data_IF_827707905866
#
_entry.id   IF_827707905866
#
_cell.length_a   1.000
_cell.length_b   1.000
_cell.length_c   1.000
_cell.angle_alpha   90.00
_cell.angle_beta   90.00
_cell.angle_gamma   90.00
#
_symmetry.space_group_name_H-M   'P 1'
#
loop_
_entity.id
_entity.type
_entity.pdbx_description
1 polymer ?
#
# COMPACT_ATOMS: atom_id res chain seq x y z
N UNK A 1 -20.03 16.85 74.95
CA UNK A 1 -19.39 17.60 73.65
C UNK A 1 -19.04 16.72 72.00
N UNK A 2 -19.98 17.10 71.19
CA UNK A 2 -20.46 16.27 70.03
C UNK A 2 -18.76 16.98 69.40
N UNK A 3 -17.94 16.29 68.91
CA UNK A 3 -16.92 16.57 67.76
C UNK A 3 -17.40 15.88 66.57
N UNK A 4 -18.14 16.69 65.64
CA UNK A 4 -18.23 16.21 64.32
C UNK A 4 -17.53 15.82 63.00
N UNK A 5 -16.96 14.79 63.18
CA UNK A 5 -16.03 14.44 61.75
C UNK A 5 -17.57 14.83 60.11
N UNK A 6 -16.41 15.82 59.85
CA UNK A 6 -16.34 15.92 58.17
C UNK A 6 -15.84 15.28 57.38
N UNK A 7 -16.65 14.46 56.59
CA UNK A 7 -15.99 13.93 55.56
C UNK A 7 -15.94 14.75 54.62
N UNK A 8 -14.90 14.87 53.77
CA UNK A 8 -14.09 15.49 52.38
C UNK A 8 -14.52 14.66 51.59
N UNK A 9 -15.90 14.64 50.93
CA UNK A 9 -16.16 13.72 49.25
C UNK A 9 -15.06 13.95 48.55
N UNK A 10 -14.05 13.72 48.10
CA UNK A 10 -13.20 13.91 46.72
C UNK A 10 -14.01 13.18 45.75
N UNK A 11 -14.71 14.50 45.30
CA UNK A 11 -15.34 14.38 43.84
C UNK A 11 -13.99 14.01 43.06
N UNK A 12 -14.00 12.35 42.49
CA UNK A 12 -13.17 12.56 41.52
C UNK A 12 -13.79 13.21 39.67
N UNK A 13 -12.95 14.14 39.81
CA UNK A 13 -13.26 14.58 38.00
C UNK A 13 -12.66 13.72 37.31
N UNK A 14 -13.15 12.53 36.65
CA UNK A 14 -13.32 11.70 35.42
C UNK A 14 -13.04 12.90 34.11
N UNK A 15 -12.06 12.64 33.80
CA UNK A 15 -11.22 13.71 32.40
C UNK A 15 -11.94 12.95 31.47
N UNK A 16 -12.59 13.71 30.59
CA UNK A 16 -13.04 13.24 29.46
C UNK A 16 -12.54 12.20 28.89
N UNK A 17 -13.22 10.63 28.96
CA UNK A 17 -12.67 9.88 27.75
C UNK A 17 -12.03 10.76 26.39
N UNK A 18 -10.84 10.57 25.78
CA UNK A 18 -10.24 11.03 24.68
C UNK A 18 -11.07 9.62 23.65
N UNK A 19 -12.34 10.10 23.12
CA UNK A 19 -12.52 9.48 22.36
C UNK A 19 -12.11 9.08 21.34
N UNK A 20 -12.11 7.47 21.42
CA UNK A 20 -11.59 6.28 20.46
C UNK A 20 -12.47 6.75 18.78
N UNK A 21 -12.13 7.09 17.25
CA UNK A 21 -12.35 7.30 16.43
C UNK A 21 -12.13 6.20 15.36
N UNK A 22 -13.41 5.83 14.72
CA UNK A 22 -13.46 5.34 13.47
C UNK A 22 -13.04 5.66 12.39
N UNK A 23 -12.24 5.16 11.36
CA UNK A 23 -11.87 5.94 10.39
C UNK A 23 -11.66 4.81 9.57
N UNK A 24 -12.31 5.33 7.83
CA UNK A 24 -11.61 3.96 7.01
C UNK A 24 -10.85 4.72 6.07
N UNK A 25 -9.85 4.39 5.08
CA UNK A 25 -9.01 4.36 4.02
C UNK A 25 -9.04 3.76 3.38
N UNK A 26 -9.10 3.92 1.67
CA UNK A 26 -9.42 3.38 0.44
C UNK A 26 -8.27 3.35 0.16
N UNK A 27 -7.51 3.06 -0.65
CA UNK A 27 -6.82 2.42 -1.35
C UNK A 27 -7.24 2.62 -2.83
N UNK A 28 -7.60 2.84 -4.22
CA UNK A 28 -7.55 2.99 -5.28
C UNK A 28 -6.06 2.44 -6.38
N UNK A 29 -5.85 1.42 -6.19
CA UNK A 29 -4.83 0.58 -6.93
C UNK A 29 -4.91 0.50 -8.22
N UNK A 30 -4.19 -0.29 -9.07
CA UNK A 30 -4.19 -0.42 -10.11
C UNK A 30 -4.83 -1.54 -10.82
N UNK A 31 -4.63 -3.07 -9.52
CA UNK A 31 -5.49 -4.23 -9.76
C UNK A 31 -6.59 -3.72 -9.14
N UNK A 32 -6.12 -3.56 -7.59
CA UNK A 32 -7.74 -4.03 -6.64
C UNK A 32 -7.46 -2.27 -5.67
N UNK A 33 -8.72 -2.36 -5.20
CA UNK A 33 -9.07 -1.53 -4.15
C UNK A 33 -9.01 -2.19 -3.05
N UNK A 34 -8.24 -1.42 -1.97
CA UNK A 34 -8.18 -1.70 -0.70
C UNK A 34 -8.68 -1.09 0.45
N UNK A 35 -9.61 -1.57 1.39
CA UNK A 35 -9.98 -0.09 2.37
C UNK A 35 -9.49 -0.99 3.78
N UNK A 36 -9.50 -0.37 4.55
CA UNK A 36 -8.97 -0.71 6.11
C UNK A 36 -9.77 -0.05 6.94
N UNK A 37 -10.93 -0.17 7.54
CA UNK A 37 -11.47 0.25 8.92
C UNK A 37 -10.58 0.35 10.15
N UNK A 38 -9.88 1.19 10.47
CA UNK A 38 -9.69 1.13 11.88
C UNK A 38 -10.17 2.37 13.10
N UNK A 39 -9.84 1.50 14.40
CA UNK A 39 -10.51 2.57 15.58
C UNK A 39 -9.11 2.93 15.81
N UNK A 40 -8.92 4.30 15.89
CA UNK A 40 -8.11 5.41 16.44
C UNK A 40 -8.29 5.55 18.00
N UNK A 41 -7.11 5.23 18.85
CA UNK A 41 -7.31 6.05 20.17
C UNK A 41 -6.04 6.83 19.94
N UNK A 42 -6.01 8.67 20.14
CA UNK A 42 -5.80 9.90 20.01
C UNK A 42 -4.61 9.40 21.55
N UNK A 43 -4.47 8.72 22.35
CA UNK A 43 -3.55 8.48 23.58
C UNK A 43 -2.43 7.49 23.12
N UNK A 44 -2.98 6.52 22.33
CA UNK A 44 -1.90 5.27 21.76
C UNK A 44 -0.89 5.25 20.65
N UNK A 45 -0.06 4.97 20.38
CA UNK A 45 0.44 5.04 19.08
C UNK A 45 -0.01 3.69 18.04
N UNK A 46 -1.10 3.40 18.26
CA UNK A 46 -1.22 1.98 17.71
C UNK A 46 -2.75 2.51 17.47
N UNK A 47 -3.07 1.84 16.22
CA UNK A 47 -4.85 1.64 15.83
C UNK A 47 -4.85 0.02 16.15
N UNK A 48 -6.19 -0.20 15.69
CA UNK A 48 -6.28 -1.13 16.12
C UNK A 48 -7.28 -1.78 14.27
N UNK A 49 -7.23 -2.58 13.51
CA UNK A 49 -7.92 -3.03 12.23
C UNK A 49 -9.12 -3.71 12.99
N UNK A 50 -10.35 -3.13 12.40
CA UNK A 50 -11.30 -3.35 13.07
C UNK A 50 -12.40 -4.55 11.92
N UNK A 51 -12.07 -3.89 10.30
CA UNK A 51 -12.31 -4.58 9.18
C UNK A 51 -11.26 -4.16 7.75
N UNK A 52 -11.15 -5.23 6.68
CA UNK A 52 -10.49 -5.13 5.36
C UNK A 52 -11.42 -5.54 4.15
N UNK A 53 -11.34 -5.08 3.53
CA UNK A 53 -11.78 -4.65 2.48
C UNK A 53 -10.90 -5.29 1.30
N UNK A 54 -10.84 -6.15 0.24
CA UNK A 54 -10.28 -5.93 -1.41
C UNK A 54 -10.80 -6.51 -2.25
N UNK A 55 -10.48 -6.05 -3.30
CA UNK A 55 -11.19 -6.40 -4.13
C UNK A 55 -10.82 -6.51 -5.65
N UNK A 56 -10.34 -6.94 -6.61
CA UNK A 56 -9.80 -6.88 -7.78
C UNK A 56 -10.31 -6.69 -8.58
N UNK A 57 -10.51 -5.38 -9.13
CA UNK A 57 -11.12 -4.49 -9.70
C UNK A 57 -10.29 -4.48 -11.39
N UNK A 58 -9.06 -4.55 -11.46
CA UNK A 58 -8.22 -4.28 -12.55
C UNK A 58 -8.41 -3.12 -13.41
N UNK A 59 -8.45 -1.68 -12.16
CA UNK A 59 -8.78 -0.67 -12.83
C UNK A 59 -7.11 0.03 -14.21
N UNK A 60 -6.42 -0.82 -14.12
CA UNK A 60 -4.94 -0.46 -14.68
C UNK A 60 -5.39 -0.78 -16.08
N UNK A 61 -6.85 -1.74 -16.24
CA UNK A 61 -6.86 -2.43 -18.05
C UNK A 61 -7.42 -0.89 -18.81
N UNK A 62 -6.40 -0.88 -19.78
CA UNK A 62 -6.52 0.66 -21.18
C UNK A 62 -7.45 0.34 -22.05
N UNK A 63 -7.76 1.21 -22.56
CA UNK A 63 -8.02 1.03 -23.77
C UNK A 63 -7.25 1.20 -24.93
N UNK A 64 -6.75 0.61 -25.73
CA UNK A 64 -5.45 0.64 -26.18
C UNK A 64 -4.99 0.92 -27.14
N UNK A 65 -6.26 2.18 -27.85
CA UNK A 65 -5.98 3.44 -28.67
C UNK A 65 -5.68 4.46 -27.88
N UNK A 66 -6.87 5.03 -27.02
CA UNK A 66 -6.74 5.99 -26.11
C UNK A 66 -6.30 5.95 -25.00
N UNK A 67 -5.78 4.72 -24.33
CA UNK A 67 -5.26 4.52 -23.07
C UNK A 67 -5.90 5.20 -21.91
N UNK A 68 -7.39 4.96 -22.20
CA UNK A 68 -8.24 5.73 -20.97
C UNK A 68 -8.58 4.56 -20.16
N UNK A 69 -9.23 4.96 -18.98
CA UNK A 69 -9.73 3.65 -18.29
C UNK A 69 -10.76 3.07 -18.91
N UNK A 70 -11.31 1.82 -19.49
CA UNK A 70 -11.86 0.57 -19.97
C UNK A 70 -12.96 0.96 -18.96
N UNK A 71 -14.46 1.53 -19.71
CA UNK A 71 -16.06 1.59 -18.57
C UNK A 71 -16.22 0.92 -18.41
N UNK A 72 -15.58 -0.64 -18.68
CA UNK A 72 -16.13 -2.05 -17.64
C UNK A 72 -15.36 -1.84 -16.26
N UNK A 73 -14.25 -1.52 -16.65
CA UNK A 73 -13.34 -1.30 -15.15
C UNK A 73 -13.80 -0.47 -14.55
N UNK A 74 -14.04 0.68 -14.82
CA UNK A 74 -14.99 2.16 -14.08
C UNK A 74 -16.08 1.46 -13.75
N UNK A 75 -16.74 0.76 -14.30
CA UNK A 75 -17.99 0.25 -13.49
C UNK A 75 -17.59 -0.48 -12.29
N UNK A 76 -16.32 -1.27 -12.57
CA UNK A 76 -16.57 -2.24 -11.42
C UNK A 76 -15.79 -1.84 -10.22
N UNK A 77 -15.27 -0.65 -10.74
CA UNK A 77 -14.41 0.54 -9.32
C UNK A 77 -16.01 1.31 -8.80
N UNK A 78 -16.32 1.52 -9.33
CA UNK A 78 -17.68 2.07 -8.61
C UNK A 78 -18.32 1.46 -7.79
N UNK A 79 -18.85 0.22 -8.18
CA UNK A 79 -19.76 -0.66 -7.89
C UNK A 79 -18.77 -1.22 -6.10
N UNK A 80 -17.57 -1.19 -6.56
CA UNK A 80 -16.83 -1.72 -5.68
C UNK A 80 -16.46 -0.67 -4.24
N UNK A 81 -16.20 0.74 -4.96
CA UNK A 81 -16.32 1.62 -3.65
C UNK A 81 -17.99 1.69 -2.82
N UNK A 82 -18.98 1.62 -3.84
CA UNK A 82 -20.05 1.51 -3.04
C UNK A 82 -20.12 0.62 -1.92
N UNK A 83 -19.91 -0.50 -1.99
CA UNK A 83 -19.52 -1.48 -1.01
C UNK A 83 -18.78 -1.48 -0.08
N UNK A 84 -17.56 -0.84 -0.21
CA UNK A 84 -16.76 -0.04 0.62
C UNK A 84 -17.23 1.53 1.19
N UNK A 85 -17.85 2.28 0.83
CA UNK A 85 -18.19 2.96 1.59
C UNK A 85 -19.80 2.74 2.67
N UNK A 86 -20.75 1.63 1.95
CA UNK A 86 -21.54 0.94 2.88
C UNK A 86 -21.28 0.30 4.03
N UNK A 87 -20.19 -0.39 4.05
CA UNK A 87 -18.79 -0.86 4.88
C UNK A 87 -18.77 -0.20 6.38
N UNK A 88 -17.57 1.15 5.79
CA UNK A 88 -17.43 2.10 6.50
C UNK A 88 -18.96 2.33 7.19
N UNK A 89 -20.23 3.14 6.70
CA UNK A 89 -20.79 3.46 7.32
C UNK A 89 -21.87 2.70 8.34
N UNK A 90 -21.60 1.52 8.07
CA UNK A 90 -21.95 -0.15 8.88
C UNK A 90 -21.53 0.13 10.34
N UNK A 91 -20.26 0.27 10.14
CA UNK A 91 -19.15 0.23 10.92
C UNK A 91 -19.38 1.93 11.83
N UNK A 92 -19.83 2.50 11.64
CA UNK A 92 -19.82 4.21 12.23
C UNK A 92 -18.64 4.65 12.06
N UNK A 93 -18.06 4.36 10.59
CA UNK A 93 -16.59 5.44 10.61
C UNK A 93 -17.12 6.76 10.49
N UNK A 94 -16.27 7.50 11.18
CA UNK A 94 -16.87 8.91 11.28
C UNK A 94 -16.43 9.87 9.79
N UNK A 95 -15.00 9.15 9.21
CA UNK A 95 -14.15 9.85 7.89
C UNK A 95 -14.22 8.29 7.44
N UNK A 96 -14.49 8.55 5.79
CA UNK A 96 -13.54 8.09 4.59
C UNK A 96 -12.74 8.94 4.03
N UNK A 97 -11.33 8.21 4.27
CA UNK A 97 -10.25 8.87 3.29
C UNK A 97 -10.02 8.17 2.47
N UNK A 98 -9.94 8.53 0.84
CA UNK A 98 -9.69 7.82 -0.46
C UNK A 98 -8.41 8.06 -0.91
N UNK A 99 -7.73 7.67 -1.28
CA UNK A 99 -6.55 7.66 -2.72
C UNK A 99 -6.42 7.03 -4.05
N UNK A 100 -6.26 7.80 -4.82
CA UNK A 100 -5.76 7.09 -5.87
C UNK A 100 -4.76 7.00 -6.39
N UNK A 101 -4.26 6.13 -6.87
CA UNK A 101 -2.71 5.96 -7.43
C UNK A 101 -2.64 5.87 -8.87
N UNK A 102 -1.48 5.20 -9.77
CA UNK A 102 -1.20 5.47 -10.61
C UNK A 102 -1.96 4.91 -11.84
N UNK A 103 -2.90 3.81 -11.81
CA UNK A 103 -3.71 3.97 -12.56
C UNK A 103 -4.57 5.23 -12.84
N UNK A 104 -4.83 5.74 -11.88
CA UNK A 104 -5.87 7.06 -12.41
C UNK A 104 -4.93 7.98 -12.72
N UNK A 105 -3.97 8.37 -12.02
CA UNK A 105 -3.09 9.33 -12.25
C UNK A 105 -2.40 9.72 -13.42
N UNK A 106 -2.41 8.49 -14.28
CA UNK A 106 -2.21 8.48 -15.59
C UNK A 106 -2.86 8.10 -16.99
N UNK A 107 -4.36 8.27 -16.27
CA UNK A 107 -5.44 7.57 -17.48
C UNK A 107 -5.41 9.09 -17.40
N UNK A 108 -5.62 9.18 -19.13
CA UNK A 108 -6.46 10.94 -19.63
C UNK A 108 -7.55 10.99 -19.47
N UNK A 109 -8.47 10.10 -19.21
CA UNK A 109 -9.71 9.90 -18.54
C UNK A 109 -9.76 9.84 -17.21
N UNK A 110 -8.33 9.80 -16.17
CA UNK A 110 -8.56 9.92 -14.69
C UNK A 110 -9.26 11.06 -13.99
N UNK A 111 -9.37 11.97 -14.42
CA UNK A 111 -9.84 12.71 -13.65
C UNK A 111 -11.73 13.15 -13.80
N UNK A 112 -11.70 12.58 -15.07
CA UNK A 112 -13.16 12.36 -15.51
C UNK A 112 -14.09 10.91 -14.67
N UNK A 113 -13.18 10.11 -14.24
CA UNK A 113 -13.11 8.88 -13.71
C UNK A 113 -13.47 9.51 -12.11
N UNK A 114 -12.57 10.53 -11.39
CA UNK A 114 -12.66 10.75 -9.84
C UNK A 114 -13.73 11.98 -9.81
N UNK A 115 -14.45 12.47 -10.81
CA UNK A 115 -15.86 13.59 -11.05
C UNK A 115 -16.77 12.56 -11.15
N UNK A 116 -16.95 11.43 -11.35
CA UNK A 116 -17.87 10.21 -11.21
C UNK A 116 -17.80 10.05 -10.12
N UNK A 117 -16.73 9.26 -9.72
CA UNK A 117 -16.74 8.95 -7.90
C UNK A 117 -17.47 9.78 -7.44
N UNK A 118 -17.15 11.18 -7.37
CA UNK A 118 -17.85 12.27 -6.14
C UNK A 118 -19.63 12.13 -6.69
N UNK A 119 -19.84 12.23 -7.99
CA UNK A 119 -20.95 12.61 -8.32
C UNK A 119 -21.94 11.58 -7.96
N UNK A 120 -21.57 10.43 -8.38
CA UNK A 120 -22.37 9.33 -8.03
C UNK A 120 -22.45 8.86 -6.29
N UNK A 121 -20.95 8.76 -5.69
CA UNK A 121 -21.44 8.31 -4.29
C UNK A 121 -20.67 9.43 -2.73
N UNK A 122 -20.82 10.62 -3.38
CA UNK A 122 -20.18 11.55 -2.80
C UNK A 122 -18.93 11.60 -1.87
N UNK A 123 -18.12 10.69 -2.96
CA UNK A 123 -16.99 10.22 -2.23
C UNK A 123 -15.66 11.12 -2.77
N UNK A 124 -14.98 11.70 -2.06
CA UNK A 124 -14.01 12.76 -2.38
C UNK A 124 -12.95 11.80 -2.32
N UNK A 125 -11.82 11.78 -3.51
CA UNK A 125 -11.13 10.74 -3.44
C UNK A 125 -9.58 11.51 -4.08
N UNK A 126 -8.70 11.44 -3.21
CA UNK A 126 -7.34 12.29 -3.43
C UNK A 126 -6.26 11.62 -4.50
N UNK A 127 -6.32 12.67 -5.38
CA UNK A 127 -5.03 11.90 -6.71
C UNK A 127 -3.54 11.78 -6.13
N UNK A 128 -3.25 11.05 -5.78
CA UNK A 128 -1.98 11.38 -4.59
C UNK A 128 -0.67 11.33 -6.30
N UNK A 129 0.59 11.94 -6.09
CA UNK A 129 1.87 11.94 -6.49
C UNK A 129 2.76 10.96 -6.56
N UNK A 130 3.42 10.07 -6.84
CA UNK A 130 4.45 8.96 -6.63
C UNK A 130 5.35 9.38 -5.61
N UNK A 131 5.32 10.51 -5.48
CA UNK A 131 6.26 10.28 -4.11
C UNK A 131 5.39 10.98 -3.08
N UNK A 132 4.29 11.05 -3.36
CA UNK A 132 3.59 11.13 -1.97
C UNK A 132 2.93 9.67 -1.57
N UNK A 133 2.69 8.91 -2.42
CA UNK A 133 2.40 7.69 -2.88
C UNK A 133 3.30 6.62 -1.92
N UNK A 134 4.85 7.21 -2.33
CA UNK A 134 6.16 6.64 -1.58
C UNK A 134 6.47 6.91 0.20
N UNK A 135 6.02 8.41 0.35
CA UNK A 135 5.83 8.55 1.93
C UNK A 135 4.97 8.04 2.34
N UNK A 136 3.55 7.84 2.24
CA UNK A 136 2.80 6.67 2.55
C UNK A 136 2.89 5.57 2.98
N UNK A 137 3.31 4.58 2.00
CA UNK A 137 3.95 3.48 1.71
C UNK A 137 5.05 3.55 3.17
N UNK A 138 5.83 4.42 2.58
CA UNK A 138 7.20 4.43 4.10
C UNK A 138 6.27 4.54 5.77
N UNK A 139 5.42 5.85 5.47
CA UNK A 139 4.44 5.47 7.01
C UNK A 139 3.63 4.29 7.24
N UNK A 140 3.31 3.95 5.88
CA UNK A 140 2.64 2.78 6.26
C UNK A 140 3.43 1.51 7.00
N UNK A 141 4.39 1.15 6.73
CA UNK A 141 5.57 0.28 6.96
C UNK A 141 6.36 0.69 7.90
N UNK A 142 6.73 1.97 8.64
CA UNK A 142 6.79 2.18 10.36
C UNK A 142 5.94 2.07 11.03
N UNK A 143 4.68 2.35 10.86
CA UNK A 143 3.07 1.65 11.76
C UNK A 143 3.25 0.05 12.16
N UNK A 144 4.00 -0.99 11.01
CA UNK A 144 3.96 -2.05 11.36
C UNK A 144 5.63 -3.27 12.23
N UNK A 145 6.72 -2.13 11.45
CA UNK A 145 7.78 -2.72 11.98
C UNK A 145 8.09 -1.94 12.41
N UNK A 146 9.55 -2.08 13.64
CA UNK A 146 10.33 -1.45 14.39
C UNK A 146 11.45 -1.70 13.25
N UNK A 147 12.73 -0.39 13.49
CA UNK A 147 13.82 -0.29 12.78
C UNK A 147 14.89 0.00 13.76
N UNK A 148 14.60 0.64 14.52
CA UNK A 148 16.02 0.92 15.65
C UNK A 148 16.61 1.54 15.21
N UNK A 149 16.40 2.49 14.50
CA UNK A 149 17.55 3.57 13.89
C UNK A 149 18.15 3.10 12.61
N UNK A 150 18.02 1.42 11.83
CA UNK A 150 18.38 0.75 11.14
C UNK A 150 18.61 1.85 9.98
N UNK A 151 19.37 1.99 9.10
CA UNK A 151 18.88 2.05 7.72
C UNK A 151 18.11 0.69 6.76
N UNK A 152 17.47 1.20 6.11
CA UNK A 152 16.56 0.57 5.76
C UNK A 152 15.68 0.79 3.82
N UNK A 153 16.04 -0.38 2.97
CA UNK A 153 15.18 0.59 1.49
C UNK A 153 13.78 -0.67 1.64
N UNK A 154 13.07 0.49 1.26
CA UNK A 154 11.56 -0.48 1.06
C UNK A 154 11.19 -0.18 -0.45
N UNK A 155 10.65 -1.38 -1.06
CA UNK A 155 10.87 -2.05 -2.07
C UNK A 155 8.93 -2.12 -1.74
N UNK A 156 8.02 -1.30 -2.81
CA UNK A 156 6.78 -1.92 -3.01
C UNK A 156 6.67 -1.88 -4.73
N UNK A 157 6.06 -3.32 -4.86
CA UNK A 157 5.89 -3.32 -6.52
C UNK A 157 4.43 -3.29 -6.44
N UNK A 158 3.78 -3.27 -6.74
CA UNK A 158 2.37 -2.68 -6.97
C UNK A 158 1.81 -2.71 -8.59
N UNK A 159 0.78 -2.91 -8.97
CA UNK A 159 0.26 -2.86 -10.41
C UNK A 159 0.87 -2.11 -11.27
N UNK A 160 1.23 -0.96 -11.06
CA UNK A 160 1.43 0.13 -12.66
C UNK A 160 2.62 0.81 -11.83
N UNK A 161 3.22 0.86 -10.83
CA UNK A 161 4.41 1.46 -10.38
C UNK A 161 5.05 0.32 -8.99
N UNK A 162 6.49 1.01 -9.27
CA UNK A 162 7.41 0.47 -8.25
C UNK A 162 7.77 1.66 -7.47
N UNK A 163 7.89 1.69 -6.31
CA UNK A 163 8.47 2.87 -4.96
C UNK A 163 8.96 2.02 -4.33
N UNK A 164 10.76 2.65 -4.43
CA UNK A 164 11.78 2.41 -3.60
C UNK A 164 12.18 3.74 -2.99
N UNK A 165 12.32 3.53 -1.89
CA UNK A 165 12.13 4.50 -0.11
C UNK A 165 13.31 4.05 0.59
N UNK A 166 14.05 5.14 0.52
CA UNK A 166 15.89 4.88 1.56
C UNK A 166 14.59 5.66 2.69
N UNK A 167 14.93 4.96 3.88
CA UNK A 167 14.73 5.44 5.14
C UNK A 167 15.92 4.88 6.48
N UNK A 168 15.55 5.76 7.59
CA UNK A 168 16.05 5.43 9.30
C UNK A 168 15.26 4.70 10.36
N UNK A 169 13.98 5.19 9.90
CA UNK A 169 12.97 4.41 10.60
C UNK A 169 12.43 5.82 11.49
N UNK A 170 12.55 6.83 10.74
CA UNK A 170 11.96 8.16 11.36
C UNK A 170 11.49 8.87 10.76
N UNK A 171 12.20 9.44 9.25
CA UNK A 171 11.65 9.81 7.86
C UNK A 171 12.66 9.13 6.35
N UNK A 172 11.83 9.32 5.28
CA UNK A 172 12.91 8.70 3.75
C UNK A 172 13.87 10.15 3.52
N UNK A 173 14.73 9.26 3.23
CA UNK A 173 15.91 10.01 3.48
C UNK A 173 15.68 10.37 1.30
N UNK A 174 14.87 8.90 0.39
CA UNK A 174 14.97 9.47 -1.08
C UNK A 174 13.66 8.68 -1.07
N UNK A 175 12.66 9.00 -1.69
CA UNK A 175 10.83 9.10 -2.19
C UNK A 175 11.22 9.01 -3.99
N UNK A 176 11.31 7.33 -4.52
CA UNK A 176 10.81 7.39 -5.77
C UNK A 176 9.97 6.80 -6.02
N UNK A 177 9.01 6.68 -7.38
CA UNK A 177 7.77 6.28 -7.72
C UNK A 177 8.32 5.87 -8.98
N UNK A 178 8.33 4.69 -9.85
CA UNK A 178 8.76 4.56 -11.32
C UNK A 178 7.90 3.61 -11.83
N UNK A 179 7.18 4.16 -12.88
CA UNK A 179 6.06 3.20 -13.56
C UNK A 179 6.68 1.92 -14.41
N UNK A 180 6.85 1.10 -13.41
CA UNK A 180 7.31 -0.49 -12.94
C UNK A 180 6.56 -1.21 -12.40
N UNK A 181 5.68 -1.42 -12.78
CA UNK A 181 4.24 -2.34 -12.25
C UNK A 181 3.97 -3.85 -13.27
N UNK A 182 3.64 -4.60 -11.90
CA UNK A 182 3.28 -6.23 -12.41
C UNK A 182 2.56 -6.09 -13.65
N UNK A 183 1.31 -5.80 -13.20
CA UNK A 183 0.28 -5.37 -14.49
C UNK A 183 -0.05 -4.61 -15.66
N UNK A 184 1.01 -3.32 -15.49
CA UNK A 184 1.86 -2.75 -16.45
C UNK A 184 2.81 -3.52 -17.75
N UNK A 185 3.42 -3.95 -17.11
CA UNK A 185 4.60 -4.86 -17.61
C UNK A 185 3.63 -5.90 -17.94
N UNK A 186 3.68 -7.23 -17.59
CA UNK A 186 2.72 -7.75 -18.47
C UNK A 186 1.86 -7.37 -19.51
N UNK A 187 0.84 -6.17 -19.36
CA UNK A 187 0.24 -5.92 -20.77
C UNK A 187 1.22 -5.30 -21.88
N UNK A 188 2.22 -4.68 -21.27
CA UNK A 188 3.18 -3.83 -22.78
C UNK A 188 4.29 -4.59 -23.35
N UNK A 189 4.76 -6.19 -22.62
CA UNK A 189 6.10 -7.08 -22.72
C UNK A 189 5.53 -8.73 -22.77
N UNK A 190 4.25 -8.74 -22.39
CA UNK A 190 3.75 -10.28 -22.36
C UNK A 190 3.00 -10.76 -23.73
N UNK A 191 3.30 -11.69 -24.14
CA UNK A 191 1.97 -11.51 -25.70
C UNK A 191 2.02 -13.60 -25.53
N UNK A 192 3.35 -14.42 -25.30
CA UNK A 192 2.84 -15.44 -24.76
C UNK A 192 2.56 -15.69 -23.57
N UNK A 193 2.33 -17.17 -23.09
CA UNK A 193 2.07 -17.87 -22.07
C UNK A 193 2.30 -19.34 -22.51
N UNK A 194 3.72 -20.00 -21.64
CA UNK A 194 4.56 -19.20 -21.21
C UNK A 194 5.28 -18.20 -21.52
N UNK A 195 5.67 -17.06 -21.53
CA UNK A 195 6.50 -16.09 -21.34
C UNK A 195 7.34 -16.47 -22.47
N UNK A 196 8.29 -15.87 -23.42
CA UNK A 196 9.09 -16.30 -23.82
C UNK A 196 10.33 -16.10 -23.48
N UNK A 197 11.54 -16.45 -23.98
CA UNK A 197 13.28 -15.79 -23.46
C UNK A 197 13.54 -14.68 -23.81
N UNK A 198 12.66 -14.26 -25.12
CA UNK A 198 13.07 -12.95 -25.90
C UNK A 198 12.32 -11.50 -25.16
N UNK A 199 10.86 -11.97 -24.63
CA UNK A 199 10.42 -10.89 -24.06
C UNK A 199 10.58 -10.95 -22.61
N UNK A 200 11.06 -11.80 -22.26
CA UNK A 200 11.90 -11.59 -20.72
C UNK A 200 13.24 -10.98 -20.62
N UNK A 201 13.77 -11.38 -21.80
CA UNK A 201 15.06 -10.17 -21.95
C UNK A 201 15.13 -9.05 -22.13
N UNK A 202 13.60 -8.56 -23.00
CA UNK A 202 13.65 -7.28 -23.20
C UNK A 202 12.71 -6.79 -21.89
N UNK A 203 12.11 -7.36 -21.07
CA UNK A 203 11.30 -6.95 -19.94
C UNK A 203 12.13 -6.85 -18.51
N UNK A 204 13.27 -7.62 -18.62
CA UNK A 204 14.69 -7.65 -17.71
C UNK A 204 15.42 -6.09 -18.19
N UNK A 205 15.79 -5.90 -19.64
CA UNK A 205 16.64 -5.13 -19.72
C UNK A 205 15.53 -3.60 -19.48
N UNK A 206 14.43 -3.67 -19.81
CA UNK A 206 13.67 -2.37 -19.58
C UNK A 206 13.31 -1.75 -17.86
N UNK A 207 13.37 -2.99 -17.18
CA UNK A 207 13.50 -2.89 -15.54
C UNK A 207 14.58 -2.35 -14.74
N UNK A 208 15.76 -2.78 -15.57
CA UNK A 208 17.18 -2.67 -15.28
C UNK A 208 17.27 -0.69 -15.53
N UNK A 209 17.01 -0.64 -16.68
CA UNK A 209 16.87 0.92 -17.16
C UNK A 209 16.23 1.67 -16.49
N UNK A 210 14.89 1.25 -16.31
CA UNK A 210 14.25 2.23 -15.98
C UNK A 210 14.23 2.27 -13.64
N UNK A 211 15.33 1.27 -13.30
CA UNK A 211 15.57 1.61 -11.94
C UNK A 211 16.75 2.19 -11.30
N UNK A 212 17.71 2.06 -12.55
CA UNK A 212 18.91 2.45 -12.70
C UNK A 212 18.83 3.87 -11.49
N UNK A 213 18.26 4.73 -11.85
CA UNK A 213 18.36 6.36 -11.30
C UNK A 213 18.32 6.04 -10.23
N UNK A 214 16.73 5.78 -10.04
CA UNK A 214 16.04 5.52 -8.22
C UNK A 214 17.42 4.77 -7.59
N UNK A 215 17.87 3.92 -7.85
CA UNK A 215 19.17 2.79 -6.80
C UNK A 215 20.42 4.19 -6.98
N UNK A 216 20.71 4.89 -7.61
CA UNK A 216 21.78 5.72 -8.07
C UNK A 216 21.52 6.33 -6.90
N UNK A 217 20.51 7.24 -7.20
CA UNK A 217 19.52 8.20 -5.86
C UNK A 217 20.03 7.31 -4.65
N UNK A 218 19.65 6.24 -4.28
CA UNK A 218 19.47 5.76 -2.72
C UNK A 218 21.04 5.56 -2.78
N UNK A 219 21.66 5.15 -3.38
CA UNK A 219 23.25 4.67 -3.36
C UNK A 219 24.13 6.12 -2.96
N UNK A 220 23.88 7.56 -3.38
CA UNK A 220 24.58 8.22 -3.29
C UNK A 220 23.62 9.16 -1.68
N UNK A 221 22.46 8.67 -0.96
CA UNK A 221 22.24 9.14 -0.01
C UNK A 221 22.33 7.89 1.10
N UNK A 222 22.92 6.78 1.10
CA UNK A 222 23.73 5.73 2.04
C UNK A 222 25.06 6.35 2.57
N UNK A 223 25.08 6.55 4.00
CA UNK A 223 26.15 7.13 4.85
C UNK A 223 27.67 5.78 4.52
N UNK A 224 28.69 6.10 4.47
CA UNK A 224 29.95 5.39 4.75
C UNK A 224 29.53 4.17 5.46
N UNK A 225 29.68 3.38 5.32
CA UNK A 225 29.41 1.93 6.20
C UNK A 225 27.97 1.29 6.48
N UNK A 226 27.19 1.82 5.91
CA UNK A 226 25.78 1.67 6.26
C UNK A 226 25.35 0.13 5.31
N UNK A 227 24.62 -0.55 5.74
CA UNK A 227 24.00 -1.50 5.36
C UNK A 227 22.83 -1.40 5.42
N UNK A 228 21.92 -1.26 4.83
CA UNK A 228 20.73 -1.19 4.90
C UNK A 228 20.35 -2.61 4.45
N UNK A 229 18.77 -2.79 5.31
CA UNK A 229 17.58 -3.74 5.53
C UNK A 229 16.54 -3.75 4.10
N UNK A 230 16.42 -4.76 3.22
CA UNK A 230 15.60 -4.58 2.39
C UNK A 230 14.35 -4.90 3.11
N UNK A 231 13.26 -4.53 2.78
CA UNK A 231 11.92 -4.75 3.43
C UNK A 231 10.85 -4.88 1.76
N UNK A 232 10.35 -5.49 1.61
CA UNK A 232 9.37 -6.05 0.58
C UNK A 232 7.83 -5.88 1.07
N UNK A 233 6.92 -4.94 0.37
CA UNK A 233 5.67 -4.72 0.58
C UNK A 233 4.85 -5.44 -0.90
N UNK A 234 3.26 -4.58 -0.50
CA UNK A 234 2.74 -5.40 -1.50
C UNK A 234 2.47 -6.46 -2.18
N UNK A 235 0.73 -6.40 -3.40
CA UNK A 235 0.89 -8.00 -3.16
C UNK A 235 1.78 -9.11 -4.70
N UNK A 236 2.83 -8.51 -4.90
CA UNK A 236 4.01 -9.20 -5.57
C UNK A 236 4.93 -9.66 -4.32
N UNK A 237 5.15 -8.85 -3.83
CA UNK A 237 6.40 -9.24 -2.75
C UNK A 237 5.23 -10.24 -2.25
N UNK A 238 4.48 -10.13 -1.42
CA UNK A 238 3.40 -11.12 -0.72
C UNK A 238 2.79 -12.60 -1.34
N UNK A 239 3.12 -12.30 -2.76
CA UNK A 239 2.92 -13.71 -3.43
C UNK A 239 3.89 -14.21 -3.84
N UNK A 240 5.60 -13.62 -3.61
CA UNK A 240 6.39 -14.35 -3.47
C UNK A 240 6.77 -15.06 -2.44
N UNK A 241 6.56 -14.17 -1.01
CA UNK A 241 6.58 -14.52 0.14
C UNK A 241 5.49 -16.35 0.37
N UNK A 242 4.41 -16.14 0.04
CA UNK A 242 3.68 -17.06 0.27
C UNK A 242 4.07 -18.51 -0.93
N UNK A 243 4.35 -18.16 -2.07
CA UNK A 243 5.29 -19.41 -2.85
C UNK A 243 6.45 -20.10 -2.15
N UNK A 244 6.96 -19.03 -1.73
CA UNK A 244 8.44 -19.90 -0.71
C UNK A 244 7.98 -20.27 0.72
N UNK A 245 7.36 -19.66 1.25
CA UNK A 245 6.37 -20.66 2.27
C UNK A 245 5.54 -21.67 2.30
N UNK A 246 5.04 -21.41 1.06
CA UNK A 246 4.55 -23.09 0.63
C UNK A 246 5.16 -23.89 0.85
N UNK A 247 6.49 -23.73 -0.42
CA UNK A 247 7.28 -24.54 -0.78
C UNK A 247 8.19 -24.94 0.64
N UNK A 248 8.57 -24.35 1.46
CA UNK A 248 9.85 -24.46 2.49
C UNK A 248 9.11 -24.82 3.82
N UNK A 249 7.74 -24.31 3.72
CA UNK A 249 7.15 -24.88 5.10
C UNK A 249 6.05 -25.87 5.10
N UNK A 250 5.45 -25.66 3.99
CA UNK A 250 4.23 -26.58 3.46
C UNK A 250 3.15 -25.66 3.74
N UNK A 251 3.20 -24.24 4.48
CA UNK A 251 2.06 -23.91 5.06
C UNK A 251 2.24 -22.30 4.98
N UNK A 252 1.45 -21.59 5.12
CA UNK A 252 1.48 -19.96 4.97
C UNK A 252 1.14 -19.42 6.18
N UNK A 253 2.47 -18.82 6.88
CA UNK A 253 1.91 -18.07 7.89
C UNK A 253 1.15 -17.11 8.22
N UNK A 254 0.62 -17.00 9.10
CA UNK A 254 -0.26 -15.74 9.51
C UNK A 254 -0.07 -15.37 10.58
N UNK A 255 0.31 -13.81 10.82
CA UNK A 255 0.54 -12.55 10.02
C UNK A 255 1.46 -13.17 9.29
N UNK A 256 1.79 -12.74 7.69
CA UNK A 256 2.81 -12.81 6.58
C UNK A 256 4.04 -11.71 7.11
N UNK A 257 3.48 -10.56 7.97
CA UNK A 257 4.22 -9.39 8.42
C UNK A 257 5.60 -9.98 9.05
N UNK A 258 6.61 -9.37 8.78
CA UNK A 258 8.19 -9.82 9.02
C UNK A 258 8.62 -11.59 8.16
N UNK A 259 8.29 -11.70 7.60
CA UNK A 259 8.42 -13.13 6.98
C UNK A 259 9.56 -12.96 6.08
N UNK A 260 10.90 -13.78 6.12
CA UNK A 260 11.92 -13.40 5.62
C UNK A 260 12.19 -14.50 4.94
N UNK A 261 12.73 -13.69 3.41
CA UNK A 261 13.58 -14.25 2.40
C UNK A 261 14.94 -14.17 2.33
N UNK A 262 15.72 -15.27 1.99
CA UNK A 262 17.22 -14.91 1.68
C UNK A 262 17.29 -14.29 0.08
N UNK A 263 18.67 -14.21 -0.11
CA UNK A 263 18.51 -13.95 -1.28
C UNK A 263 19.09 -15.16 -2.51
N UNK A 264 18.87 -16.24 -1.88
CA UNK A 264 19.15 -17.87 -2.25
C UNK A 264 18.10 -18.25 -2.67
N UNK A 265 17.03 -17.64 -1.51
CA UNK A 265 15.44 -18.04 -1.88
C UNK A 265 14.69 -17.73 -2.82
N UNK A 266 14.86 -16.08 -3.30
CA UNK A 266 14.58 -15.55 -4.26
C UNK A 266 14.94 -15.96 -5.36
N UNK A 267 16.40 -16.23 -5.48
CA UNK A 267 16.82 -17.27 -7.05
C UNK A 267 16.22 -18.06 -6.94
N UNK A 268 16.12 -19.12 -6.25
CA UNK A 268 15.18 -20.47 -6.12
C UNK A 268 13.83 -20.51 -6.76
N UNK A 269 12.93 -19.38 -6.50
CA UNK A 269 11.51 -18.90 -6.98
C UNK A 269 12.04 -18.79 -8.23
N UNK A 270 12.57 -17.70 -8.79
CA UNK A 270 12.39 -17.46 -10.48
C UNK A 270 13.18 -18.52 -11.41
N UNK A 271 13.65 -19.48 -10.72
CA UNK A 271 14.15 -20.53 -11.80
C UNK A 271 13.53 -21.60 -11.83
N UNK A 272 12.50 -21.89 -11.34
CA UNK A 272 11.51 -22.90 -11.03
C UNK A 272 10.08 -22.74 -11.51
N UNK A 273 9.29 -21.52 -11.85
CA UNK A 273 8.42 -20.78 -12.30
C UNK A 273 8.31 -20.83 -13.94
#
# INVERSE_FOLDING_TARGET
>A
MNSAARESSSTITTTPDKQERILAAIDIGTNSIHMVVGRINATLPAFTIIAKEKDTVRLGERDPKTRDLTPEAIERAIATLRRCQKLAQSLKAEQIVAVATSAVREAPNGRAFLQRVDTELGLFVNLVSGQEEARQIYLGVLSGMEFNSQPHIIIDIGGGSTELILGDGHKPRTLSSTKVGAVRLTAEFITTDPISNLEFQYLQAYVRGMLERPIEEIQANLEVGEQPRLVGTSGTIETLAIIHARKSLGTVPNPLTGYELSRTDLKGIDRKT
#
